data_IF_394679806795
#
_entry.id   IF_394679806795
#
_cell.length_a   1.000
_cell.length_b   1.000
_cell.length_c   1.000
_cell.angle_alpha   90.00
_cell.angle_beta   90.00
_cell.angle_gamma   90.00
#
_symmetry.space_group_name_H-M   'P 1'
#
loop_
_entity.id
_entity.type
_entity.pdbx_description
1 polymer ?
#
# COMPACT_ATOMS: atom_id res chain seq x y z
N UNK A 1 -33.32 11.19 46.39
CA UNK A 1 -32.79 10.71 47.30
C UNK A 1 -32.50 9.12 46.65
N UNK A 2 -31.48 8.66 46.31
CA UNK A 2 -30.81 7.58 44.88
C UNK A 2 -30.38 6.51 46.13
N UNK A 3 -30.58 5.37 45.33
CA UNK A 3 -30.31 4.22 45.74
C UNK A 3 -29.01 3.89 45.36
N UNK A 4 -28.12 3.06 45.76
CA UNK A 4 -27.58 1.95 45.26
C UNK A 4 -26.68 1.75 44.33
N UNK A 5 -25.50 2.37 44.48
CA UNK A 5 -24.19 1.69 43.68
C UNK A 5 -23.38 1.17 44.39
N UNK A 6 -22.60 0.09 44.79
CA UNK A 6 -21.56 -0.42 45.29
C UNK A 6 -20.63 0.00 44.80
N UNK A 7 -19.12 0.76 45.41
CA UNK A 7 -17.82 1.01 44.71
C UNK A 7 -17.42 0.27 45.33
N UNK A 8 -16.09 -0.47 44.29
CA UNK A 8 -15.31 -1.79 44.56
C UNK A 8 -14.24 -0.85 44.06
N UNK A 9 -13.34 -0.17 45.67
CA UNK A 9 -11.93 0.01 45.20
C UNK A 9 -11.27 -1.29 44.97
N UNK A 10 -10.37 -1.19 43.88
CA UNK A 10 -9.06 -2.07 44.07
C UNK A 10 -8.04 -1.24 43.88
N UNK A 11 -6.95 -0.98 44.33
CA UNK A 11 -5.76 -0.39 44.08
C UNK A 11 -4.84 -1.42 43.35
N UNK A 12 -3.75 -0.76 42.32
CA UNK A 12 -3.05 -1.25 41.41
C UNK A 12 -2.10 -1.77 42.45
N UNK A 13 -1.61 -3.21 42.07
CA UNK A 13 -0.84 -3.98 42.21
C UNK A 13 0.31 -5.07 41.35
N UNK A 14 1.24 -4.47 41.03
CA UNK A 14 2.39 -5.25 40.48
C UNK A 14 1.79 -6.55 39.66
N UNK A 15 2.21 -6.28 38.46
CA UNK A 15 2.39 -7.70 37.71
C UNK A 15 3.61 -7.77 37.02
N UNK A 16 4.54 -8.86 37.52
CA UNK A 16 6.06 -9.77 37.31
C UNK A 16 5.90 -9.73 36.72
N UNK A 17 6.02 -9.70 34.98
CA UNK A 17 6.45 -10.21 33.88
C UNK A 17 7.32 -11.77 34.10
N UNK A 18 6.73 -12.31 34.21
CA UNK A 18 7.59 -14.03 34.36
C UNK A 18 5.92 -15.11 34.62
N UNK A 19 5.61 -15.76 33.33
CA UNK A 19 4.68 -17.16 34.09
C UNK A 19 3.24 -16.94 32.90
N UNK A 20 3.52 -16.96 31.57
CA UNK A 20 2.38 -17.50 30.71
C UNK A 20 3.41 -18.11 29.25
N UNK A 21 4.27 -18.15 29.15
CA UNK A 21 4.91 -18.76 27.63
C UNK A 21 4.26 -20.20 27.47
N UNK A 22 2.88 -20.22 26.82
CA UNK A 22 2.62 -21.49 26.51
C UNK A 22 2.91 -21.84 25.12
N UNK A 23 3.92 -22.88 25.38
CA UNK A 23 4.89 -23.03 23.57
C UNK A 23 3.58 -23.86 23.28
N UNK A 24 3.69 -23.26 22.35
CA UNK A 24 2.89 -23.76 20.99
C UNK A 24 4.00 -24.57 20.43
N UNK A 25 4.37 -25.98 20.43
CA UNK A 25 5.06 -26.47 19.93
C UNK A 25 4.55 -26.93 18.63
N UNK A 26 5.01 -26.32 17.44
CA UNK A 26 4.45 -26.57 16.34
C UNK A 26 4.49 -27.70 15.58
N UNK A 27 3.12 -28.41 15.47
CA UNK A 27 2.98 -29.49 14.97
C UNK A 27 3.59 -30.07 13.69
N UNK A 28 4.96 -31.02 13.97
CA UNK A 28 5.83 -31.09 12.57
C UNK A 28 4.42 -31.94 11.01
N UNK A 29 5.53 -31.24 10.26
CA UNK A 29 4.71 -31.54 8.63
C UNK A 29 4.31 -32.51 8.75
N UNK A 30 5.09 -33.83 9.10
CA UNK A 30 4.36 -35.46 8.80
C UNK A 30 3.26 -35.48 9.51
N UNK A 31 3.35 -34.60 11.09
CA UNK A 31 1.89 -35.38 11.61
C UNK A 31 0.71 -34.79 11.47
N UNK A 32 0.69 -33.30 10.83
CA UNK A 32 -0.22 -33.18 10.06
C UNK A 32 -1.15 -33.74 8.67
N UNK A 33 0.37 -34.31 7.88
CA UNK A 33 -0.31 -34.83 6.51
C UNK A 33 -0.55 -36.17 7.12
N UNK A 34 -0.84 -37.16 8.20
CA UNK A 34 -1.37 -38.31 8.64
C UNK A 34 -2.50 -37.88 9.35
N UNK A 35 -2.55 -36.80 9.85
CA UNK A 35 -4.22 -36.73 10.11
C UNK A 35 -5.01 -36.13 9.16
N UNK A 36 -4.89 -35.82 7.84
CA UNK A 36 -4.98 -34.95 6.83
C UNK A 36 -5.87 -35.88 6.01
N UNK A 37 -5.04 -37.36 5.69
CA UNK A 37 -4.84 -38.43 5.04
C UNK A 37 -5.87 -39.53 5.79
N UNK A 38 -5.95 -39.67 6.99
CA UNK A 38 -6.91 -40.17 7.50
C UNK A 38 -8.62 -39.67 7.69
N UNK A 39 -8.37 -38.12 7.58
CA UNK A 39 -9.67 -37.54 7.22
C UNK A 39 -10.23 -37.53 6.70
N UNK A 40 -9.31 -37.04 5.09
CA UNK A 40 -10.02 -37.50 4.12
C UNK A 40 -10.45 -38.51 3.52
N UNK A 41 -10.41 -39.75 4.06
CA UNK A 41 -10.62 -41.03 4.03
C UNK A 41 -11.78 -41.38 4.85
N UNK A 42 -12.14 -40.13 5.63
CA UNK A 42 -13.49 -40.61 6.52
C UNK A 42 -13.03 -41.41 7.84
N UNK A 43 -11.77 -41.61 8.16
CA UNK A 43 -11.66 -42.57 9.10
C UNK A 43 -11.32 -42.30 10.55
N UNK A 44 -12.12 -42.57 11.35
CA UNK A 44 -11.65 -42.88 12.77
C UNK A 44 -10.41 -43.19 13.16
N UNK A 45 -9.78 -42.64 14.03
CA UNK A 45 -8.60 -43.43 14.42
C UNK A 45 -8.55 -44.80 15.17
N UNK A 46 -9.42 -45.40 15.53
CA UNK A 46 -9.92 -46.80 15.66
C UNK A 46 -10.05 -47.65 14.08
N UNK A 47 -10.94 -46.83 13.21
CA UNK A 47 -10.66 -47.20 11.84
C UNK A 47 -9.25 -47.54 11.21
N UNK A 48 -8.55 -46.68 11.67
CA UNK A 48 -6.74 -46.19 10.57
C UNK A 48 -6.43 -47.44 11.80
N UNK A 49 -6.04 -47.60 12.90
CA UNK A 49 -5.39 -48.38 13.70
C UNK A 49 -5.93 -49.92 12.68
N UNK A 50 -7.12 -50.24 12.69
CA UNK A 50 -7.56 -51.28 12.10
C UNK A 50 -6.77 -52.04 10.90
N UNK A 51 -6.78 -50.58 9.66
CA UNK A 51 -6.04 -51.11 8.70
C UNK A 51 -4.52 -51.22 9.19
N UNK A 52 -3.93 -50.36 9.60
CA UNK A 52 -2.18 -50.33 10.17
C UNK A 52 -2.28 -51.60 10.79
N UNK A 53 -2.56 -52.60 11.44
CA UNK A 53 -2.81 -54.04 12.04
C UNK A 53 -3.05 -55.22 11.07
N UNK A 54 -3.97 -54.78 9.88
CA UNK A 54 -4.56 -55.59 8.75
C UNK A 54 -3.17 -55.47 7.93
N UNK A 55 -2.81 -54.71 7.40
CA UNK A 55 -1.42 -54.28 6.58
C UNK A 55 -0.47 -54.78 7.31
N UNK A 56 -0.05 -54.74 8.68
CA UNK A 56 1.31 -54.99 9.45
C UNK A 56 0.69 -56.81 9.70
N UNK A 57 -0.06 -57.51 9.35
CA UNK A 57 -0.60 -58.50 9.65
C UNK A 57 -0.54 -59.27 11.21
N UNK A 58 -1.09 -57.87 11.96
CA UNK A 58 -1.03 -58.28 13.88
C UNK A 58 -2.43 -58.55 14.29
N UNK A 59 -2.81 -58.88 15.51
CA UNK A 59 -3.90 -59.10 15.96
C UNK A 59 -4.12 -57.83 16.23
N UNK A 60 -5.89 -57.94 15.74
CA UNK A 60 -6.81 -56.50 15.97
C UNK A 60 -7.16 -56.29 17.46
N UNK A 61 -6.57 -57.26 18.42
CA UNK A 61 -6.59 -56.88 19.70
C UNK A 61 -6.43 -55.92 20.48
N UNK A 62 -4.74 -55.41 19.54
CA UNK A 62 -4.13 -54.32 19.82
C UNK A 62 -4.86 -52.54 19.25
N UNK A 63 -5.76 -52.70 18.72
CA UNK A 63 -6.69 -51.04 18.37
C UNK A 63 -6.88 -50.33 19.19
N UNK A 64 -6.85 -50.78 20.23
CA UNK A 64 -7.34 -49.59 21.47
C UNK A 64 -5.76 -48.80 21.79
N UNK A 65 -4.41 -49.88 21.87
CA UNK A 65 -3.40 -49.12 22.13
C UNK A 65 -2.89 -48.50 21.03
N UNK A 66 -3.20 -48.93 19.89
CA UNK A 66 -2.71 -48.50 18.77
C UNK A 66 -3.42 -47.26 17.97
N UNK A 67 -4.69 -47.10 18.62
CA UNK A 67 -5.31 -46.27 18.57
C UNK A 67 -4.54 -44.81 19.39
N UNK A 68 -4.18 -45.03 20.48
CA UNK A 68 -3.51 -44.12 21.34
C UNK A 68 -2.32 -43.24 20.96
N UNK A 69 -1.42 -44.01 20.17
CA UNK A 69 -0.35 -43.87 19.71
C UNK A 69 -0.57 -42.76 18.53
N UNK A 70 -1.45 -43.62 17.12
CA UNK A 70 -2.34 -42.31 16.51
C UNK A 70 -1.93 -41.22 16.07
N UNK A 71 -2.80 -41.33 17.48
CA UNK A 71 -3.38 -39.86 18.93
C UNK A 71 -1.86 -39.14 19.39
N UNK A 72 -1.06 -39.42 19.00
CA UNK A 72 0.23 -38.88 20.20
C UNK A 72 0.96 -38.63 18.75
N UNK A 73 1.03 -39.67 17.46
CA UNK A 73 1.48 -39.19 16.52
C UNK A 73 1.00 -38.39 15.81
N UNK A 74 -0.22 -37.77 15.59
CA UNK A 74 -0.92 -36.74 14.67
C UNK A 74 -0.94 -35.29 15.52
N UNK A 75 -0.28 -35.81 16.73
CA UNK A 75 -0.09 -34.22 17.69
C UNK A 75 1.19 -34.50 17.50
N UNK A 76 2.38 -34.88 16.73
CA UNK A 76 3.58 -34.48 16.52
C UNK A 76 4.81 -34.75 17.53
N UNK A 77 3.94 -35.76 18.36
CA UNK A 77 4.68 -36.20 20.16
C UNK A 77 5.91 -37.29 19.40
N UNK A 78 5.38 -38.19 18.77
CA UNK A 78 6.82 -39.24 18.82
C UNK A 78 6.64 -39.35 16.81
N UNK A 79 7.78 -39.83 16.66
CA UNK A 79 8.15 -40.35 14.96
C UNK A 79 7.36 -41.80 15.58
N UNK A 80 6.17 -42.17 13.91
CA UNK A 80 6.13 -43.49 14.07
C UNK A 80 7.00 -44.35 13.05
N UNK A 81 8.37 -44.72 13.76
CA UNK A 81 9.43 -44.98 12.91
C UNK A 81 9.10 -46.87 12.61
N UNK A 82 8.41 -47.44 13.35
CA UNK A 82 8.02 -48.48 13.06
C UNK A 82 6.87 -49.27 12.27
N UNK A 83 6.13 -48.15 12.51
CA UNK A 83 4.69 -47.80 11.61
C UNK A 83 5.20 -47.32 10.03
N UNK A 84 6.12 -46.06 10.22
CA UNK A 84 6.42 -45.29 8.70
C UNK A 84 5.85 -46.22 7.39
N UNK A 85 6.30 -46.99 7.01
CA UNK A 85 6.21 -48.20 6.02
C UNK A 85 4.97 -48.36 5.85
N UNK A 86 4.34 -49.05 6.80
CA UNK A 86 3.09 -49.36 6.94
C UNK A 86 1.69 -48.03 6.64
N UNK A 87 1.84 -46.89 7.04
CA UNK A 87 1.07 -45.87 6.98
C UNK A 87 1.37 -45.40 5.71
N UNK A 88 2.52 -45.31 4.66
CA UNK A 88 3.28 -45.69 3.17
C UNK A 88 1.99 -45.85 2.69
N UNK A 89 1.48 -47.80 2.86
CA UNK A 89 1.15 -48.70 2.11
C UNK A 89 -0.27 -48.74 2.35
N UNK A 90 -0.77 -48.34 3.69
CA UNK A 90 -2.27 -48.17 4.02
C UNK A 90 -2.87 -46.82 3.03
N UNK A 91 -1.91 -45.38 3.12
CA UNK A 91 -2.35 -44.68 2.45
C UNK A 91 -2.55 -44.87 0.97
N UNK A 92 -1.98 -45.81 0.52
CA UNK A 92 -1.32 -45.49 -0.79
C UNK A 92 -0.08 -44.61 -1.38
N UNK A 93 0.68 -43.71 -0.80
CA UNK A 93 1.67 -42.76 -0.69
C UNK A 93 2.96 -43.63 -0.44
N UNK A 94 4.02 -42.77 -1.49
CA UNK A 94 5.34 -42.98 -1.36
C UNK A 94 5.76 -42.32 0.39
N UNK A 95 6.56 -43.23 1.15
CA UNK A 95 7.04 -42.91 2.70
C UNK A 95 7.57 -41.83 2.04
N UNK A 96 8.51 -40.97 1.56
CA UNK A 96 9.22 -39.77 1.90
C UNK A 96 8.05 -38.72 1.15
N UNK A 97 7.03 -39.16 0.27
CA UNK A 97 5.97 -38.11 0.36
C UNK A 97 5.03 -37.85 1.51
N UNK A 98 4.48 -38.79 2.53
CA UNK A 98 4.07 -38.80 3.81
C UNK A 98 4.80 -38.23 4.66
N UNK A 99 6.22 -38.57 5.15
CA UNK A 99 7.34 -38.00 6.12
C UNK A 99 7.86 -37.09 5.48
N UNK A 100 8.02 -36.56 4.65
CA UNK A 100 9.01 -35.39 3.73
C UNK A 100 9.04 -34.16 5.07
N UNK A 101 10.12 -33.64 4.96
CA UNK A 101 10.21 -31.88 6.08
C UNK A 101 9.48 -31.00 5.37
N UNK A 102 9.82 -31.14 3.99
CA UNK A 102 9.07 -30.02 2.81
C UNK A 102 7.60 -29.71 3.47
N UNK A 103 6.91 -28.36 4.09
CA UNK A 103 5.72 -28.21 4.35
C UNK A 103 4.93 -28.43 2.98
N UNK A 104 3.86 -29.30 2.90
CA UNK A 104 2.99 -29.36 1.79
C UNK A 104 2.28 -27.98 1.88
N UNK A 105 1.91 -27.02 0.70
CA UNK A 105 1.39 -25.80 0.93
C UNK A 105 -0.04 -25.97 1.62
N UNK A 106 0.26 -25.23 2.02
CA UNK A 106 -1.71 -25.70 2.96
C UNK A 106 -2.72 -25.11 2.01
N UNK A 107 -3.60 -26.19 1.62
CA UNK A 107 -4.83 -25.71 1.08
C UNK A 107 -5.40 -24.35 1.28
N UNK A 108 -5.10 -24.35 2.41
CA UNK A 108 -6.00 -22.15 2.59
C UNK A 108 -5.45 -21.75 1.62
N UNK A 109 -3.97 -21.20 1.38
CA UNK A 109 -3.16 -20.54 0.91
C UNK A 109 -3.38 -20.59 -0.80
N UNK A 110 -3.69 -21.83 -1.10
CA UNK A 110 -4.12 -22.07 -2.91
C UNK A 110 -5.71 -21.77 -2.72
N UNK A 111 -6.39 -21.90 -2.02
CA UNK A 111 -7.68 -21.14 -2.24
C UNK A 111 -7.99 -19.60 -1.84
N UNK A 112 -7.11 -19.38 -0.87
CA UNK A 112 -7.19 -17.64 -0.78
C UNK A 112 -6.54 -17.01 -2.20
N UNK A 113 -5.39 -17.39 -2.52
CA UNK A 113 -4.89 -17.67 -3.89
C UNK A 113 -6.03 -17.19 -4.63
N UNK A 114 -6.64 -18.28 -4.88
CA UNK A 114 -7.79 -18.52 -5.99
C UNK A 114 -9.25 -17.63 -5.98
N UNK A 115 -9.44 -17.26 -4.75
CA UNK A 115 -10.21 -16.29 -4.44
C UNK A 115 -9.75 -15.10 -4.61
N UNK A 116 -8.43 -14.82 -4.22
CA UNK A 116 -7.90 -13.00 -4.72
C UNK A 116 -7.95 -13.26 -5.89
N UNK A 117 -7.36 -13.75 -6.92
CA UNK A 117 -7.21 -14.25 -7.92
C UNK A 117 -8.77 -13.68 -8.67
N UNK A 118 -9.72 -14.62 -8.56
CA UNK A 118 -10.80 -14.43 -8.74
C UNK A 118 -11.45 -12.85 -8.17
N UNK A 119 -11.20 -12.17 -6.93
CA UNK A 119 -11.37 -11.00 -6.89
C UNK A 119 -10.90 -10.06 -7.72
N UNK A 120 -9.60 -9.95 -8.14
CA UNK A 120 -9.21 -9.45 -9.20
C UNK A 120 -9.36 -9.64 -10.60
N UNK A 121 -9.82 -10.77 -10.88
CA UNK A 121 -10.58 -10.77 -12.40
C UNK A 121 -11.71 -9.92 -12.27
N UNK A 122 -12.52 -10.35 -10.81
CA UNK A 122 -13.98 -9.42 -11.37
C UNK A 122 -13.52 -7.64 -11.03
N UNK A 123 -12.27 -6.96 -10.69
CA UNK A 123 -11.75 -5.86 -10.78
C UNK A 123 -11.55 -5.55 -11.91
N UNK A 124 -11.43 -5.80 -13.18
CA UNK A 124 -10.80 -6.19 -14.63
C UNK A 124 -9.47 -6.40 -14.28
N UNK A 125 -8.80 -7.15 -13.58
CA UNK A 125 -7.48 -7.24 -13.45
C UNK A 125 -7.99 -8.81 -14.67
N UNK A 126 -7.59 -8.73 -15.91
CA UNK A 126 -7.53 -9.89 -16.35
C UNK A 126 -6.29 -10.73 -16.70
N UNK A 127 -5.91 -11.14 -15.53
CA UNK A 127 -4.76 -12.34 -15.55
C UNK A 127 -5.21 -13.34 -16.82
N UNK A 128 -4.53 -13.17 -17.81
CA UNK A 128 -4.60 -14.06 -18.86
C UNK A 128 -4.19 -15.54 -18.38
N UNK A 129 -5.13 -16.48 -19.09
CA UNK A 129 -4.39 -17.93 -18.36
C UNK A 129 -2.76 -17.89 -18.46
N UNK A 130 -2.23 -17.29 -19.60
CA UNK A 130 -0.91 -17.40 -20.15
C UNK A 130 0.22 -17.32 -18.83
N UNK A 131 -0.69 -15.53 -18.20
CA UNK A 131 0.54 -15.12 -16.97
C UNK A 131 0.16 -15.80 -15.91
N UNK A 132 -0.69 -16.56 -15.38
CA UNK A 132 -0.73 -17.49 -14.42
C UNK A 132 0.25 -18.75 -14.88
N UNK A 133 0.28 -19.36 -15.70
CA UNK A 133 1.34 -20.49 -16.41
C UNK A 133 2.76 -20.18 -16.31
N UNK A 134 3.07 -18.90 -16.81
CA UNK A 134 4.37 -18.09 -16.48
C UNK A 134 4.66 -17.75 -15.68
N UNK A 135 3.83 -17.76 -14.56
CA UNK A 135 4.16 -17.47 -12.95
C UNK A 135 4.43 -18.86 -12.49
N UNK A 136 3.57 -19.66 -12.81
CA UNK A 136 3.80 -21.24 -12.10
C UNK A 136 5.50 -21.72 -12.55
N UNK A 137 5.34 -21.63 -14.44
CA UNK A 137 6.67 -21.80 -14.90
C UNK A 137 7.86 -21.48 -13.76
N UNK A 138 7.63 -19.76 -13.22
CA UNK A 138 8.85 -19.26 -13.09
C UNK A 138 9.17 -20.04 -11.33
N UNK A 139 7.92 -19.76 -10.42
CA UNK A 139 8.04 -20.78 -9.50
C UNK A 139 8.93 -22.26 -9.47
N UNK A 140 8.16 -22.88 -10.18
CA UNK A 140 9.24 -24.44 -10.52
C UNK A 140 10.75 -24.10 -10.82
N UNK A 141 11.12 -23.07 -11.59
CA UNK A 141 12.26 -23.27 -11.70
C UNK A 141 13.14 -22.60 -10.66
N UNK A 142 12.63 -21.46 -9.90
CA UNK A 142 12.98 -20.71 -9.50
C UNK A 142 13.45 -22.03 -8.02
N UNK A 143 12.77 -22.98 -7.97
CA UNK A 143 12.99 -24.00 -6.87
C UNK A 143 13.41 -24.88 -7.32
N UNK A 144 13.97 -25.01 -8.09
CA UNK A 144 14.92 -25.89 -8.61
C UNK A 144 15.82 -25.46 -8.63
N UNK A 145 16.40 -24.41 -8.73
CA UNK A 145 17.63 -23.68 -8.73
C UNK A 145 17.87 -22.98 -6.99
N UNK A 146 17.20 -24.17 -6.58
CA UNK A 146 17.52 -23.16 -4.82
C UNK A 146 17.60 -22.12 -4.71
N UNK A 147 16.05 -21.39 -4.82
CA UNK A 147 16.01 -20.16 -4.96
C UNK A 147 16.57 -19.28 -3.03
N UNK A 148 17.16 -18.13 -3.57
CA UNK A 148 17.43 -17.70 -2.40
C UNK A 148 16.49 -16.62 -1.72
N UNK A 149 15.81 -16.47 -0.87
CA UNK A 149 14.86 -15.64 -0.42
C UNK A 149 15.66 -14.29 -0.47
N UNK A 150 16.98 -13.90 -0.31
CA UNK A 150 17.25 -12.41 -0.11
C UNK A 150 17.24 -12.13 -1.63
N UNK A 151 17.54 -12.77 -2.82
CA UNK A 151 17.64 -12.35 -3.79
C UNK A 151 16.02 -12.02 -4.78
N UNK A 152 15.14 -12.43 -3.44
CA UNK A 152 13.55 -11.75 -3.80
C UNK A 152 13.03 -10.89 -3.44
N UNK A 153 13.99 -10.55 -2.15
CA UNK A 153 13.95 -9.38 -1.30
C UNK A 153 13.98 -7.93 -2.17
N UNK A 154 15.46 -8.23 -2.49
CA UNK A 154 15.59 -7.05 -3.60
C UNK A 154 15.45 -7.21 -4.93
N UNK A 155 14.92 -8.17 -5.36
CA UNK A 155 14.04 -7.87 -6.87
C UNK A 155 12.67 -6.70 -6.33
N UNK A 156 12.44 -7.32 -5.08
CA UNK A 156 11.18 -6.92 -5.10
C UNK A 156 11.14 -5.19 -4.52
N UNK A 157 12.35 -4.94 -3.64
CA UNK A 157 12.77 -3.30 -3.60
C UNK A 157 12.95 -2.48 -4.95
N UNK A 158 13.84 -3.16 -6.01
CA UNK A 158 14.21 -3.02 -6.56
C UNK A 158 12.41 -2.48 -8.00
N UNK A 159 11.69 -3.35 -7.87
CA UNK A 159 10.38 -3.13 -8.05
C UNK A 159 9.67 -2.00 -7.49
N UNK A 160 9.69 -1.88 -6.26
CA UNK A 160 9.12 -0.65 -5.69
C UNK A 160 10.03 0.33 -6.33
N UNK A 161 11.04 0.45 -6.70
CA UNK A 161 11.74 2.10 -7.16
C UNK A 161 11.85 2.05 -8.04
N UNK A 162 11.13 1.15 -8.60
CA UNK A 162 11.09 1.49 -10.44
C UNK A 162 9.44 1.60 -10.92
N UNK A 163 8.53 1.37 -9.61
CA UNK A 163 7.29 1.94 -10.11
C UNK A 163 7.76 3.56 -9.12
N UNK A 164 8.49 4.28 -8.44
CA UNK A 164 9.19 5.24 -8.13
C UNK A 164 9.07 5.81 -9.44
N UNK A 165 9.84 5.69 -10.94
CA UNK A 165 10.04 6.00 -11.94
C UNK A 165 8.72 6.20 -13.07
N UNK A 166 8.09 4.95 -13.01
CA UNK A 166 7.07 5.10 -14.05
C UNK A 166 5.85 5.36 -13.77
N UNK A 167 5.33 5.58 -11.86
CA UNK A 167 4.15 5.66 -11.30
C UNK A 167 3.69 7.16 -11.85
N UNK A 168 4.67 8.29 -12.38
CA UNK A 168 4.03 9.20 -13.08
C UNK A 168 3.42 9.37 -14.64
N UNK A 169 3.72 8.06 -15.54
CA UNK A 169 4.26 8.05 -16.78
C UNK A 169 2.86 7.12 -17.16
N UNK A 170 2.67 5.88 -16.24
CA UNK A 170 2.16 5.13 -16.19
C UNK A 170 0.44 5.42 -16.02
N UNK A 171 -0.64 5.16 -16.45
CA UNK A 171 -1.95 5.29 -16.61
C UNK A 171 -2.56 4.61 -15.07
N UNK A 172 -3.16 5.65 -14.30
CA UNK A 172 -3.28 4.94 -13.20
C UNK A 172 -4.24 3.35 -12.67
N UNK A 173 -5.06 3.63 -13.97
CA UNK A 173 -6.11 2.07 -13.97
C UNK A 173 -4.42 1.12 -14.20
N UNK A 174 -4.07 1.00 -15.13
CA UNK A 174 -2.83 -0.02 -15.78
C UNK A 174 -1.93 -0.19 -14.04
N UNK A 175 -1.37 0.87 -13.51
CA UNK A 175 -0.89 0.74 -12.25
C UNK A 175 -1.15 -0.10 -11.15
N UNK A 176 -2.83 0.36 -11.26
CA UNK A 176 -3.60 -0.36 -10.42
C UNK A 176 -3.73 -2.30 -10.38
N UNK A 177 -3.55 -2.80 -12.02
CA UNK A 177 -3.72 -3.47 -12.24
C UNK A 177 -2.22 -4.68 -11.57
N UNK A 178 -0.66 -4.12 -12.34
CA UNK A 178 0.34 -3.95 -11.68
C UNK A 178 0.69 -4.17 -10.48
N UNK A 179 0.59 -2.73 -9.57
CA UNK A 179 1.01 -2.95 -8.08
C UNK A 179 0.20 -3.94 -7.50
N UNK A 180 -1.79 -4.56 -7.96
CA UNK A 180 -2.16 -5.62 -6.95
C UNK A 180 -1.46 -7.12 -7.68
N UNK A 181 -1.39 -7.23 -8.70
CA UNK A 181 -0.25 -8.40 -8.79
C UNK A 181 0.85 -8.59 -8.10
N UNK A 182 1.47 -7.85 -7.95
CA UNK A 182 3.22 -7.76 -7.30
C UNK A 182 2.38 -8.28 -5.53
N UNK A 183 1.34 -7.29 -5.16
CA UNK A 183 0.92 -7.39 -3.53
C UNK A 183 0.80 -8.88 -3.90
N UNK A 184 0.00 -9.80 -4.23
CA UNK A 184 -0.25 -10.72 -4.19
C UNK A 184 0.61 -11.91 -4.11
N UNK A 185 1.75 -11.78 -5.09
CA UNK A 185 3.13 -12.60 -5.08
C UNK A 185 3.91 -11.66 -4.08
N UNK A 186 4.54 -11.36 -3.55
CA UNK A 186 5.04 -10.53 -2.00
C UNK A 186 4.36 -10.90 -0.99
N UNK A 187 2.69 -11.62 -1.34
CA UNK A 187 2.32 -11.83 0.49
C UNK A 187 2.29 -13.54 -0.08
N UNK A 188 2.54 -14.02 -0.80
CA UNK A 188 2.60 -15.26 -0.92
C UNK A 188 4.28 -15.14 -0.19
N UNK A 189 5.08 -14.39 -0.88
CA UNK A 189 6.51 -14.86 -0.57
C UNK A 189 6.48 -14.54 0.83
N UNK A 190 5.74 -13.76 1.58
CA UNK A 190 6.18 -13.96 2.91
C UNK A 190 5.33 -14.71 3.60
N UNK A 191 3.96 -15.56 3.21
CA UNK A 191 3.60 -16.76 4.14
C UNK A 191 4.13 -17.86 4.19
N UNK A 192 4.67 -17.93 2.65
CA UNK A 192 5.96 -19.22 2.57
C UNK A 192 7.53 -18.78 3.78
N UNK A 193 7.69 -17.44 3.85
CA UNK A 193 9.36 -17.45 5.08
C UNK A 193 8.20 -17.26 6.30
N UNK A 194 6.97 -16.69 6.62
CA UNK A 194 7.25 -16.33 8.23
C UNK A 194 7.32 -15.31 8.59
N UNK A 195 6.80 -15.00 9.78
CA UNK A 195 7.25 -13.86 10.79
C UNK A 195 8.49 -13.67 11.30
N UNK A 196 9.06 -15.29 11.48
CA UNK A 196 10.38 -15.69 12.50
C UNK A 196 11.45 -15.40 11.16
N UNK A 197 11.52 -15.53 9.82
CA UNK A 197 12.23 -14.67 9.22
C UNK A 197 13.49 -13.66 9.30
N UNK A 198 14.34 -13.84 9.20
CA UNK A 198 15.37 -12.96 8.96
C UNK A 198 15.43 -11.45 8.52
N UNK A 199 14.49 -11.71 7.29
CA UNK A 199 14.13 -10.60 6.38
C UNK A 199 12.92 -10.17 6.30
N UNK A 200 12.41 -10.63 7.53
CA UNK A 200 10.61 -10.05 8.08
C UNK A 200 11.04 -8.55 7.73
N UNK A 201 11.86 -7.77 8.14
CA UNK A 201 11.91 -6.16 7.68
C UNK A 201 11.69 -5.66 6.50
N UNK A 202 13.09 -6.23 5.90
CA UNK A 202 12.45 -5.90 4.47
C UNK A 202 11.21 -6.16 3.67
N UNK A 203 10.90 -7.56 3.62
CA UNK A 203 9.75 -7.84 3.35
C UNK A 203 8.52 -6.62 3.82
N UNK A 204 8.28 -6.33 5.01
CA UNK A 204 7.71 -5.10 5.59
C UNK A 204 8.09 -3.86 4.83
N UNK A 205 9.01 -3.27 4.36
CA UNK A 205 9.42 -2.55 3.35
C UNK A 205 8.92 -2.09 2.28
N UNK A 206 9.20 -3.35 1.31
CA UNK A 206 8.35 -3.52 0.63
C UNK A 206 6.86 -3.58 0.36
N UNK A 207 6.42 -4.65 1.34
CA UNK A 207 4.86 -4.50 1.68
C UNK A 207 4.22 -2.69 1.85
N UNK A 208 5.28 -2.17 2.62
CA UNK A 208 4.78 -0.55 2.71
C UNK A 208 5.12 0.52 1.21
N UNK A 209 6.09 -0.12 0.68
CA UNK A 209 6.05 0.99 -0.67
C UNK A 209 5.44 0.15 -2.05
N UNK A 210 4.72 -1.02 -1.59
CA UNK A 210 3.54 -1.33 -2.58
C UNK A 210 2.56 -0.98 -2.50
N UNK A 211 1.77 -0.74 -1.18
CA UNK A 211 0.66 -0.45 -0.61
C UNK A 211 0.63 1.09 -0.58
N UNK A 212 1.61 1.78 -0.29
CA UNK A 212 1.43 3.24 -0.55
C UNK A 212 1.59 3.42 -2.12
N UNK A 213 2.03 2.64 -3.21
CA UNK A 213 1.68 2.53 -4.23
C UNK A 213 -0.23 2.73 -4.46
N UNK A 214 -0.72 1.69 -3.93
CA UNK A 214 -1.90 1.02 -4.07
C UNK A 214 -2.79 1.97 -3.78
N UNK A 215 -2.31 2.98 -2.48
CA UNK A 215 -3.08 3.34 -1.42
C UNK A 215 -2.90 4.76 -2.27
N UNK A 216 -2.10 5.46 -3.24
CA UNK A 216 -1.81 7.18 -4.21
C UNK A 216 -2.60 6.06 -5.26
N UNK A 217 -2.50 5.21 -5.75
CA UNK A 217 -3.09 4.32 -7.39
C UNK A 217 -5.01 4.86 -7.14
N UNK A 218 -5.13 4.60 -6.18
CA UNK A 218 -6.69 4.76 -5.69
C UNK A 218 -7.37 5.82 -5.38
N UNK A 219 -6.85 6.66 -4.94
CA UNK A 219 -6.90 8.64 -4.96
C UNK A 219 -6.56 8.51 -6.06
N UNK A 220 -5.70 8.27 -6.97
CA UNK A 220 -5.92 8.97 -8.53
C UNK A 220 -7.48 8.99 -9.32
N UNK A 221 -7.35 7.28 -9.21
CA UNK A 221 -8.85 6.74 -9.57
C UNK A 221 -10.32 7.35 -8.89
N UNK A 222 -10.00 8.03 -7.84
CA UNK A 222 -11.15 8.82 -6.83
C UNK A 222 -11.81 7.84 -5.53
N UNK A 223 -11.22 6.89 -5.61
CA UNK A 223 -11.59 5.11 -4.50
C UNK A 223 -10.95 5.67 -3.51
N UNK A 224 -11.13 6.85 -2.63
CA UNK A 224 -10.85 7.54 -1.64
C UNK A 224 -11.08 6.53 -0.10
N UNK A 225 -12.12 6.04 -0.02
CA UNK A 225 -12.50 4.68 0.27
C UNK A 225 -11.81 3.56 0.64
N UNK A 226 -11.31 3.13 -0.37
CA UNK A 226 -10.42 2.13 -0.86
C UNK A 226 -9.07 2.15 -0.51
N UNK A 227 -8.92 3.59 -1.01
CA UNK A 227 -7.65 3.91 -0.23
C UNK A 227 -7.01 3.55 1.14
N UNK A 228 -7.99 3.86 2.26
CA UNK A 228 -8.02 4.43 3.58
C UNK A 228 -7.14 3.00 4.41
N UNK A 229 -7.64 2.02 4.13
CA UNK A 229 -7.19 0.52 4.76
C UNK A 229 -5.74 0.47 4.09
N UNK A 230 -5.38 0.85 2.76
CA UNK A 230 -3.90 1.05 2.52
C UNK A 230 -3.27 1.58 2.67
N UNK A 231 -3.31 2.71 3.20
CA UNK A 231 -2.61 3.86 3.80
C UNK A 231 -2.35 3.28 5.28
N UNK A 232 -3.30 2.60 6.32
CA UNK A 232 -3.11 2.32 7.46
C UNK A 232 -1.92 1.12 6.66
N UNK A 233 -2.10 0.35 6.13
CA UNK A 233 -1.10 -1.11 6.04
C UNK A 233 0.09 -0.81 5.31
N UNK A 234 0.17 0.13 5.09
CA UNK A 234 1.85 1.32 4.49
C UNK A 234 2.32 1.51 5.13
N UNK A 235 1.46 2.40 6.29
CA UNK A 235 2.20 2.51 7.68
C UNK A 235 2.62 1.65 8.63
N UNK A 236 1.38 1.26 9.09
CA UNK A 236 2.13 -0.29 9.82
C UNK A 236 3.26 -0.93 9.32
N UNK A 237 3.13 -1.30 8.04
CA UNK A 237 4.39 -2.41 7.37
C UNK A 237 5.73 -1.28 7.61
N UNK A 238 5.75 -0.03 6.77
CA UNK A 238 6.61 0.58 7.29
C UNK A 238 6.95 1.16 8.62
N UNK A 239 6.59 0.91 9.42
CA UNK A 239 6.48 0.92 11.12
C UNK A 239 7.36 -0.63 11.47
N UNK A 240 7.06 -1.68 10.80
CA UNK A 240 7.78 -2.77 11.57
C UNK A 240 8.78 -2.94 10.64
N UNK A 241 9.07 -2.42 9.41
CA UNK A 241 10.50 -2.54 8.81
C UNK A 241 11.18 -1.83 9.80
N UNK A 242 10.77 -0.71 10.52
CA UNK A 242 11.85 0.12 11.17
C UNK A 242 12.42 1.35 10.05
N UNK A 243 11.59 1.55 8.99
CA UNK A 243 11.90 2.71 8.06
C UNK A 243 11.49 3.58 7.69
N UNK A 244 11.78 4.63 8.91
CA UNK A 244 11.69 6.32 9.29
C UNK A 244 11.67 7.14 7.69
N UNK A 245 12.58 6.78 6.69
CA UNK A 245 11.88 7.29 5.83
C UNK A 245 11.30 6.87 4.74
N UNK A 246 10.63 5.51 5.25
CA UNK A 246 9.06 5.38 4.54
C UNK A 246 8.13 5.78 5.54
N UNK A 247 8.17 6.15 6.12
CA UNK A 247 6.93 5.94 7.09
C UNK A 247 6.64 7.53 7.08
N UNK A 248 7.67 8.46 7.06
CA UNK A 248 7.56 10.07 6.82
C UNK A 248 7.20 10.04 5.45
N UNK A 249 7.66 9.70 4.61
CA UNK A 249 7.18 9.79 3.16
C UNK A 249 5.72 8.88 3.03
N UNK A 250 4.99 7.99 3.74
CA UNK A 250 3.43 7.44 3.64
C UNK A 250 2.95 8.69 4.24
N UNK A 251 3.43 9.11 5.62
CA UNK A 251 2.30 10.48 6.36
C UNK A 251 2.36 11.59 5.53
N UNK A 252 3.22 12.22 4.44
CA UNK A 252 3.15 13.05 3.66
C UNK A 252 1.76 12.93 2.72
N UNK A 253 2.34 11.92 1.96
CA UNK A 253 1.56 11.35 0.64
C UNK A 253 0.33 11.42 1.41
N UNK A 254 -0.18 10.79 2.47
CA UNK A 254 -1.49 10.46 3.02
C UNK A 254 -1.87 11.87 2.68
N UNK A 255 -1.15 12.88 3.69
CA UNK A 255 -1.37 14.33 3.45
C UNK A 255 -1.94 15.16 2.37
N UNK A 256 -1.02 14.73 1.43
CA UNK A 256 -1.08 15.53 0.10
C UNK A 256 -2.72 14.64 -0.66
N UNK A 257 -2.74 13.30 -0.45
CA UNK A 257 -3.81 12.98 -1.05
C UNK A 257 -5.15 13.20 -0.28
N UNK A 258 -5.22 13.33 1.51
CA UNK A 258 -5.59 14.09 2.01
C UNK A 258 -6.77 15.42 1.42
N UNK A 259 -5.92 16.03 0.96
CA UNK A 259 -6.28 17.58 0.13
C UNK A 259 -7.32 17.51 -0.92
N UNK A 260 -6.56 16.68 -1.48
CA UNK A 260 -7.56 16.90 -3.27
C UNK A 260 -8.70 15.80 -2.69
N UNK A 261 -8.92 14.80 -1.68
CA UNK A 261 -9.95 14.30 -1.49
C UNK A 261 -10.75 15.24 -0.43
N UNK A 262 -10.51 16.43 -0.08
CA UNK A 262 -11.60 17.26 0.83
C UNK A 262 -12.11 16.76 2.00
N UNK A 263 -10.30 15.90 2.52
CA UNK A 263 -10.80 15.79 4.32
C UNK A 263 -10.47 16.86 4.61
N UNK A 264 -11.03 17.21 6.12
CA UNK A 264 -11.58 18.38 6.81
C UNK A 264 -10.18 18.76 7.30
N UNK A 265 -10.31 19.97 7.59
CA UNK A 265 -8.72 20.59 7.26
C UNK A 265 -7.95 20.25 8.82
N UNK A 266 -8.72 20.48 10.07
CA UNK A 266 -8.62 20.39 11.45
C UNK A 266 -8.13 18.78 11.44
N UNK A 267 -8.52 18.27 10.76
CA UNK A 267 -7.96 16.76 10.73
C UNK A 267 -6.93 16.57 10.12
N UNK A 268 -6.30 17.08 9.08
CA UNK A 268 -5.44 16.87 8.20
C UNK A 268 -3.95 18.16 9.10
N UNK A 269 -4.28 19.05 9.53
CA UNK A 269 -4.15 19.65 10.67
C UNK A 269 -3.07 18.81 11.57
N UNK A 270 -3.90 18.10 12.11
CA UNK A 270 -3.36 17.24 13.34
C UNK A 270 -2.63 16.31 13.27
N UNK A 271 -2.69 15.17 11.85
CA UNK A 271 -1.68 14.36 11.29
C UNK A 271 -0.70 15.04 10.85
N UNK A 272 -0.44 16.01 10.30
CA UNK A 272 0.78 16.90 10.05
C UNK A 272 1.60 17.34 11.60
N UNK A 273 0.55 18.22 12.45
CA UNK A 273 1.47 18.40 13.67
C UNK A 273 1.91 17.11 14.43
N UNK A 274 0.95 15.70 14.62
CA UNK A 274 1.56 14.75 15.29
C UNK A 274 2.94 14.45 14.74
N UNK A 275 2.56 13.97 13.32
CA UNK A 275 4.08 13.85 12.70
C UNK A 275 5.41 14.93 12.69
N UNK A 276 5.00 16.12 12.50
CA UNK A 276 6.06 16.94 12.53
C UNK A 276 6.70 16.92 14.14
N UNK A 277 5.92 16.91 15.10
CA UNK A 277 6.62 16.69 16.23
C UNK A 277 7.45 16.02 16.84
N UNK A 278 6.93 14.82 15.75
CA UNK A 278 8.30 13.84 16.48
C UNK A 278 9.41 13.74 15.16
N UNK A 279 9.79 14.50 14.24
CA UNK A 279 10.22 14.22 12.69
C UNK A 279 11.10 15.26 12.48
N UNK A 280 10.69 16.95 13.04
CA UNK A 280 10.58 17.86 12.18
C UNK A 280 12.18 18.26 11.98
N UNK A 281 12.93 17.94 12.92
CA UNK A 281 14.54 18.24 12.77
C UNK A 281 14.98 16.72 11.76
N UNK A 282 14.75 15.97 11.62
CA UNK A 282 15.23 14.85 10.94
C UNK A 282 15.57 14.97 9.34
N UNK A 283 16.32 15.05 8.57
CA UNK A 283 16.69 14.64 7.50
C UNK A 283 16.10 13.24 6.50
N UNK A 284 15.07 12.49 7.44
CA UNK A 284 13.75 11.88 6.34
C UNK A 284 13.71 12.26 5.39
N UNK A 285 13.12 11.82 3.88
CA UNK A 285 12.74 12.36 3.22
C UNK A 285 11.26 12.18 2.67
N UNK A 286 10.69 12.44 3.83
CA UNK A 286 9.30 12.75 4.17
C UNK A 286 8.98 13.73 5.01
N UNK A 287 9.65 14.38 5.23
CA UNK A 287 10.17 15.18 6.30
C UNK A 287 9.18 16.99 5.21
N UNK A 288 9.97 16.96 4.18
CA UNK A 288 9.36 18.22 3.71
C UNK A 288 8.04 18.24 2.95
N UNK A 289 7.50 16.91 2.81
CA UNK A 289 6.38 16.59 2.00
C UNK A 289 5.28 16.79 3.35
N UNK A 290 5.74 16.69 4.59
CA UNK A 290 4.75 16.65 5.69
C UNK A 290 4.42 18.21 5.53
N UNK A 291 5.48 18.88 5.74
CA UNK A 291 5.33 20.00 5.94
C UNK A 291 5.03 21.04 4.99
N UNK A 292 5.12 20.99 3.24
CA UNK A 292 4.08 20.96 2.45
C UNK A 292 2.97 20.66 2.30
N UNK A 293 3.02 19.75 2.80
CA UNK A 293 0.86 19.51 3.10
C UNK A 293 0.81 20.39 4.47
N UNK A 294 1.03 20.60 4.99
CA UNK A 294 0.65 21.72 6.42
C UNK A 294 0.49 22.95 5.89
N UNK A 295 1.47 23.67 5.27
CA UNK A 295 1.77 24.69 4.51
C UNK A 295 0.08 24.68 3.45
N UNK A 296 -0.09 23.61 3.05
CA UNK A 296 -1.08 24.02 1.86
C UNK A 296 -2.49 23.96 2.59
N UNK A 297 -2.52 22.91 3.87
CA UNK A 297 -3.82 22.94 4.43
C UNK A 297 -3.84 23.82 5.37
N UNK A 298 -3.09 24.67 6.00
CA UNK A 298 -2.82 26.23 7.21
C UNK A 298 -3.55 27.24 6.35
N UNK A 299 -3.18 27.31 4.60
CA UNK A 299 -3.65 28.40 3.62
C UNK A 299 -5.13 27.52 3.39
N UNK A 300 -5.71 26.82 3.39
CA UNK A 300 -6.81 26.45 2.86
C UNK A 300 -7.76 26.78 4.44
N UNK A 301 -7.60 26.42 5.21
CA UNK A 301 -8.19 26.74 6.38
C UNK A 301 -8.09 28.34 6.78
N UNK A 302 -7.60 29.48 5.90
CA UNK A 302 -7.16 30.43 6.24
C UNK A 302 -6.16 31.06 7.33
N UNK A 303 -5.75 30.37 7.37
CA UNK A 303 -4.15 31.33 8.94
C UNK A 303 -2.68 30.78 8.06
N UNK A 304 -3.03 32.52 6.32
CA UNK A 304 -2.35 32.79 5.85
C UNK A 304 -0.63 32.95 6.57
N UNK A 305 -0.40 33.64 7.35
CA UNK A 305 0.46 33.69 8.54
C UNK A 305 1.66 32.45 8.65
N UNK A 306 0.61 32.03 9.12
CA UNK A 306 1.12 30.07 9.95
C UNK A 306 1.25 29.21 8.40
N UNK A 307 0.73 29.98 7.41
CA UNK A 307 0.97 28.83 6.11
C UNK A 307 2.36 29.49 5.32
N UNK A 308 2.64 30.87 5.54
CA UNK A 308 3.94 31.46 5.10
C UNK A 308 4.97 31.07 5.99
N UNK A 309 4.76 31.02 7.03
CA UNK A 309 5.91 30.58 8.13
C UNK A 309 6.42 28.76 8.38
N UNK A 310 5.64 28.15 7.67
CA UNK A 310 5.70 26.52 7.36
C UNK A 310 6.21 26.46 6.22
N UNK A 311 5.61 27.18 4.72
CA UNK A 311 6.24 26.98 3.99
C UNK A 311 7.87 27.58 4.00
N UNK A 312 8.08 28.26 5.01
CA UNK A 312 9.86 28.61 4.71
C UNK A 312 10.70 27.11 5.88
N UNK A 313 9.91 26.53 6.41
CA UNK A 313 10.10 25.06 7.10
C UNK A 313 10.49 24.36 6.08
N UNK A 314 9.74 23.87 5.21
CA UNK A 314 9.49 23.02 4.39
C UNK A 314 10.65 23.21 3.60
N UNK A 315 11.35 24.54 3.11
CA UNK A 315 12.36 24.75 2.69
C UNK A 315 13.94 24.96 3.61
N UNK A 316 13.67 24.89 4.75
CA UNK A 316 14.77 24.57 5.81
C UNK A 316 14.93 22.87 6.12
N UNK A 317 13.49 22.29 5.81
CA UNK A 317 13.80 20.61 6.14
C UNK A 317 14.12 20.62 4.17
N UNK A 318 13.75 21.01 3.36
CA UNK A 318 14.79 20.63 1.92
C UNK A 318 16.11 20.37 1.98
N UNK A 319 16.62 22.16 2.43
CA UNK A 319 17.87 22.06 2.27
C UNK A 319 18.63 21.23 3.36
N UNK A 320 18.17 20.59 4.69
CA UNK A 320 18.81 19.23 5.22
C UNK A 320 18.92 17.79 4.31
N UNK A 321 18.41 17.70 3.62
CA UNK A 321 17.70 16.06 2.66
C UNK A 321 19.52 16.19 1.97
N UNK A 322 19.74 14.95 2.10
CA UNK A 322 21.03 14.51 0.95
C UNK A 322 20.41 14.58 -0.64
N UNK A 323 21.97 14.84 -0.97
CA UNK A 323 21.69 14.69 -2.79
C UNK A 323 21.44 14.05 -3.58
N UNK A 324 21.01 12.60 -2.71
CA UNK A 324 20.73 11.33 -3.49
C UNK A 324 18.74 11.33 -3.26
N UNK A 325 18.60 12.44 -2.54
CA UNK A 325 16.85 12.37 -1.85
C UNK A 325 17.32 13.84 -3.87
N UNK A 326 17.37 14.90 -3.29
CA UNK A 326 17.16 16.29 -3.70
C UNK A 326 17.49 16.09 -5.65
N UNK A 327 18.35 15.15 -6.11
CA UNK A 327 18.94 14.56 -7.44
C UNK A 327 17.80 13.89 -8.01
N UNK A 328 16.88 13.30 -7.24
CA UNK A 328 16.33 11.94 -7.71
C UNK A 328 14.54 12.93 -8.34
N UNK A 329 14.65 13.64 -9.39
CA UNK A 329 14.08 14.29 -9.73
C UNK A 329 12.53 13.39 -10.91
N UNK A 330 13.25 12.46 -11.26
CA UNK A 330 12.59 11.62 -11.70
C UNK A 330 12.17 10.60 -11.40
N UNK A 331 11.94 10.16 -9.94
CA UNK A 331 11.05 9.48 -9.02
C UNK A 331 10.54 10.19 -7.85
N UNK A 332 9.25 8.92 -8.01
CA UNK A 332 8.39 9.94 -7.28
C UNK A 332 8.76 9.81 -5.60
N UNK A 333 10.11 8.79 -5.26
CA UNK A 333 10.65 8.65 -4.07
C UNK A 333 11.53 10.36 -3.77
N UNK A 334 11.80 10.78 -4.62
CA UNK A 334 13.10 11.69 -4.36
C UNK A 334 12.23 13.10 -4.02
N UNK A 335 12.86 14.12 -3.59
CA UNK A 335 12.17 15.47 -3.38
C UNK A 335 13.20 16.20 -3.80
N UNK A 336 12.84 16.83 -4.56
CA UNK A 336 13.87 17.63 -6.05
C UNK A 336 13.20 19.49 -5.60
N UNK A 337 13.85 20.53 -6.43
CA UNK A 337 13.65 22.06 -5.84
C UNK A 337 12.20 22.05 -6.37
N UNK A 338 11.62 21.36 -7.53
CA UNK A 338 10.47 21.59 -8.39
C UNK A 338 9.36 21.39 -7.15
N UNK A 339 9.37 20.06 -6.26
CA UNK A 339 8.37 20.37 -4.97
C UNK A 339 8.28 21.64 -4.17
N UNK A 340 9.24 22.11 -3.84
CA UNK A 340 9.28 23.33 -3.27
C UNK A 340 8.41 24.25 -3.63
N UNK A 341 9.02 24.47 -5.11
CA UNK A 341 8.56 25.73 -5.86
C UNK A 341 6.76 25.03 -6.51
N UNK A 342 6.26 23.81 -6.38
CA UNK A 342 5.01 23.45 -6.30
C UNK A 342 4.01 23.89 -5.46
N UNK A 343 5.00 23.73 -3.96
CA UNK A 343 3.97 24.00 -2.91
C UNK A 343 3.92 25.42 -2.49
N UNK A 344 5.27 26.58 -3.10
CA UNK A 344 5.18 28.12 -2.83
C UNK A 344 3.98 28.40 -4.09
N UNK A 345 3.71 27.81 -5.09
CA UNK A 345 3.11 27.89 -6.25
C UNK A 345 1.55 27.95 -5.93
N UNK A 346 1.07 26.84 -4.63
CA UNK A 346 0.18 26.16 -4.01
C UNK A 346 -0.13 27.19 -3.39
N UNK A 347 0.12 28.06 -2.07
CA UNK A 347 -0.12 28.66 -1.16
C UNK A 347 -0.01 30.27 -1.68
N UNK A 348 1.00 30.37 -2.61
CA UNK A 348 0.50 31.94 -3.36
C UNK A 348 -0.90 31.86 -4.06
N UNK A 349 -0.92 30.71 -5.13
CA UNK A 349 -2.85 30.82 -5.76
C UNK A 349 -3.81 31.07 -4.36
N UNK A 350 -3.84 30.27 -3.55
CA UNK A 350 -4.93 30.21 -2.64
C UNK A 350 -4.44 31.61 -2.30
N UNK A 351 -3.42 32.33 -1.32
CA UNK A 351 -3.41 33.84 -1.24
C UNK A 351 -3.98 35.04 -2.46
N UNK A 352 -3.89 34.30 -3.22
CA UNK A 352 -3.92 35.61 -4.41
C UNK A 352 -3.01 36.03 -4.57
N UNK A 353 -1.56 35.97 -4.38
CA UNK A 353 -0.77 36.86 -4.94
C UNK A 353 -0.20 36.11 -6.50
N UNK A 354 -0.37 37.05 -6.98
CA UNK A 354 -0.34 36.72 -8.50
C UNK A 354 1.72 36.82 -9.23
N UNK A 355 1.68 37.77 -8.45
CA UNK A 355 3.02 38.09 -8.92
C UNK A 355 4.24 36.55 -8.01
N UNK A 356 3.60 36.24 -7.09
CA UNK A 356 4.67 35.15 -6.54
C UNK A 356 4.30 34.04 -7.19
N UNK A 357 3.02 33.66 -7.24
CA UNK A 357 2.40 32.70 -7.89
C UNK A 357 3.30 32.12 -9.66
N UNK A 358 3.33 33.37 -10.22
CA UNK A 358 4.18 32.95 -11.14
C UNK A 358 5.42 33.01 -11.38
N UNK A 359 5.80 33.69 -10.21
CA UNK A 359 7.48 33.42 -9.88
C UNK A 359 7.85 31.73 -9.56
N UNK A 360 6.69 31.36 -8.74
CA UNK A 360 7.18 30.06 -8.41
C UNK A 360 6.71 29.08 -9.54
N UNK A 361 5.93 29.58 -10.22
CA UNK A 361 5.46 28.35 -11.67
C UNK A 361 6.84 28.44 -12.59
N UNK A 362 7.50 30.03 -12.59
CA UNK A 362 8.88 30.12 -13.59
C UNK A 362 9.75 29.07 -12.90
N UNK A 363 9.96 29.01 -11.86
CA UNK A 363 10.65 28.21 -10.93
C UNK A 363 11.31 27.00 -11.52
N UNK A 364 9.69 26.48 -11.17
CA UNK A 364 9.56 24.63 -11.11
C UNK A 364 9.89 24.94 -12.93
N UNK A 365 9.04 25.71 -13.90
CA UNK A 365 9.79 25.14 -15.11
C UNK A 365 11.14 25.20 -15.62
N UNK A 366 12.04 26.30 -14.89
CA UNK A 366 13.32 26.02 -15.05
C UNK A 366 14.17 24.72 -14.22
N UNK A 367 13.28 24.02 -13.62
CA UNK A 367 14.14 23.08 -12.31
C UNK A 367 13.58 21.61 -13.53
N UNK A 368 12.39 21.27 -13.92
CA UNK A 368 12.04 20.44 -14.47
C UNK A 368 12.78 19.96 -15.61
N UNK A 369 13.23 18.87 -16.07
CA UNK A 369 13.56 18.41 -16.95
C UNK A 369 12.98 18.43 -18.58
N UNK A 370 13.25 19.31 -19.24
CA UNK A 370 12.45 19.33 -20.44
C UNK A 370 11.90 18.53 -21.49
N UNK A 371 12.53 17.06 -21.05
CA UNK A 371 12.28 15.60 -21.35
C UNK A 371 11.65 15.23 -20.48
N UNK A 372 11.30 15.28 -19.39
CA UNK A 372 9.88 14.43 -18.22
C UNK A 372 8.77 14.86 -19.10
N UNK A 373 8.01 14.09 -19.55
CA UNK A 373 6.89 13.63 -20.43
C UNK A 373 5.67 13.84 -19.04
N UNK A 374 5.85 13.79 -17.19
CA UNK A 374 5.16 13.84 -16.54
C UNK A 374 4.21 15.01 -17.29
N UNK A 375 2.88 14.15 -17.29
CA UNK A 375 2.07 15.36 -17.57
C UNK A 375 0.79 15.41 -16.90
N UNK A 376 0.79 14.65 -16.01
CA UNK A 376 -0.33 14.93 -14.53
C UNK A 376 0.62 16.26 -13.55
N UNK A 377 1.89 16.46 -13.54
CA UNK A 377 2.76 17.54 -12.71
C UNK A 377 2.60 18.78 -13.10
N UNK A 378 2.84 19.02 -14.80
CA UNK A 378 2.55 19.77 -15.82
C UNK A 378 1.45 20.86 -15.94
N UNK A 379 0.13 19.63 -16.00
CA UNK A 379 -1.46 20.35 -16.21
C UNK A 379 -1.67 20.77 -14.26
N UNK A 380 -1.18 20.08 -13.33
CA UNK A 380 -1.68 20.65 -12.17
C UNK A 380 -1.28 21.98 -12.15
N UNK A 381 0.47 22.35 -12.50
CA UNK A 381 0.98 23.40 -11.66
C UNK A 381 0.57 24.46 -12.61
N UNK A 382 -0.17 24.01 -14.28
CA UNK A 382 -0.92 25.25 -14.87
C UNK A 382 -2.53 25.32 -14.15
N UNK A 383 -2.88 24.24 -13.92
CA UNK A 383 -4.17 24.67 -13.52
C UNK A 383 -4.43 25.46 -11.99
N UNK A 384 -3.43 25.34 -11.11
CA UNK A 384 -3.01 25.65 -10.27
C UNK A 384 -2.87 27.55 -10.51
N UNK A 385 -1.92 27.78 -11.58
CA UNK A 385 -1.79 29.50 -11.90
C UNK A 385 -2.90 29.81 -12.70
N UNK A 386 -3.53 29.05 -13.46
CA UNK A 386 -5.10 29.54 -13.66
C UNK A 386 -6.12 30.07 -12.59
N UNK A 387 -5.95 29.18 -11.18
CA UNK A 387 -6.57 28.81 -9.96
C UNK A 387 -6.55 30.64 -9.51
N UNK A 388 -5.45 31.34 -9.43
CA UNK A 388 -4.47 32.15 -8.69
C UNK A 388 -4.99 33.26 -9.73
N UNK A 389 -4.71 33.42 -11.14
CA UNK A 389 -5.44 34.34 -11.94
C UNK A 389 -6.92 34.97 -11.68
N UNK A 390 -7.77 33.63 -11.86
CA UNK A 390 -8.96 33.78 -11.73
C UNK A 390 -9.35 34.65 -10.54
N UNK A 391 -8.19 34.45 -9.37
CA UNK A 391 -8.82 34.89 -7.68
C UNK A 391 -7.51 36.23 -7.72
N UNK A 392 -7.15 36.32 -8.88
CA UNK A 392 -6.91 37.98 -8.88
C UNK A 392 -7.26 38.62 -9.61
N UNK A 393 -8.42 38.01 -10.24
CA UNK A 393 -9.53 38.80 -11.51
C UNK A 393 -9.58 38.81 -12.83
N UNK A 394 -8.27 38.07 -13.10
CA UNK A 394 -8.05 37.59 -14.54
C UNK A 394 -8.81 36.17 -14.61
N UNK A 395 -10.03 36.75 -14.81
CA UNK A 395 -11.09 35.65 -14.93
C UNK A 395 -11.01 34.85 -16.19
N UNK A 396 -10.94 35.39 -17.46
CA UNK A 396 -10.99 35.09 -18.76
C UNK A 396 -9.67 34.27 -19.25
N UNK A 397 -8.58 35.22 -19.05
CA UNK A 397 -7.38 34.47 -19.13
C UNK A 397 -6.94 32.90 -18.36
N UNK A 398 -7.42 33.42 -17.12
CA UNK A 398 -7.31 31.93 -15.87
C UNK A 398 -7.97 31.04 -16.42
N UNK A 399 -9.04 31.05 -16.88
CA UNK A 399 -9.99 30.21 -17.42
C UNK A 399 -9.80 29.73 -18.86
N UNK A 400 -9.06 30.21 -19.51
CA UNK A 400 -8.75 30.31 -20.71
C UNK A 400 -7.37 29.03 -20.68
N UNK A 401 -6.38 29.92 -19.85
CA UNK A 401 -5.00 28.83 -19.81
C UNK A 401 -5.56 27.76 -19.18
N UNK A 402 -6.47 27.20 -18.16
CA UNK A 402 -6.81 26.14 -17.30
C UNK A 402 -7.63 25.15 -18.92
N UNK A 403 -8.46 25.73 -19.20
CA UNK A 403 -9.15 24.46 -20.38
C UNK A 403 -7.65 24.64 -21.49
N UNK A 404 -6.81 25.02 -21.94
CA UNK A 404 -5.97 24.41 -23.25
C UNK A 404 -5.27 23.72 -22.14
N UNK A 405 -4.43 23.63 -20.73
CA UNK A 405 -3.48 22.83 -19.85
C UNK A 405 -4.67 21.64 -19.63
N UNK A 406 -5.93 21.65 -19.59
CA UNK A 406 -6.46 20.10 -18.92
C UNK A 406 -7.21 19.28 -20.24
N UNK A 407 -7.41 20.43 -21.70
CA UNK A 407 -7.43 19.78 -22.94
C UNK A 407 -6.35 18.79 -23.38
N UNK A 408 -5.11 19.54 -23.00
CA UNK A 408 -3.87 19.05 -23.23
C UNK A 408 -3.07 17.53 -22.72
N UNK A 409 -4.14 17.53 -21.56
CA UNK A 409 -3.29 16.53 -20.79
C UNK A 409 -4.61 15.13 -21.08
N UNK A 410 -3.59 14.01 -21.55
CA UNK A 410 -4.11 12.98 -22.32
C UNK A 410 -5.86 12.04 -20.92
N UNK A 411 -6.47 11.76 -21.88
CA UNK A 411 -7.29 11.58 -20.98
C UNK A 411 -6.91 10.32 -19.68
N UNK A 412 -6.16 9.28 -20.20
CA UNK A 412 -6.06 8.37 -19.67
C UNK A 412 -5.29 8.76 -17.88
N UNK A 413 -4.76 10.14 -17.78
CA UNK A 413 -3.65 10.82 -17.18
C UNK A 413 -5.35 11.73 -16.19
N UNK A 414 -6.08 12.41 -16.57
CA UNK A 414 -6.79 13.00 -15.95
C UNK A 414 -7.46 12.54 -14.74
N UNK A 415 -5.84 12.12 -13.90
CA UNK A 415 -6.61 11.84 -12.51
C UNK A 415 -7.32 12.28 -11.89
N UNK A 416 -7.95 12.21 -10.31
CA UNK A 416 -8.76 12.87 -9.44
C UNK A 416 -7.87 14.29 -9.19
N UNK A 417 -6.72 14.00 -9.01
CA UNK A 417 -6.01 15.47 -8.53
C UNK A 417 -5.86 16.33 -9.61
N UNK A 418 -5.62 16.05 -10.87
CA UNK A 418 -5.97 16.99 -11.83
C UNK A 418 -7.16 17.43 -11.90
N UNK A 419 -8.52 16.62 -11.94
CA UNK A 419 -9.63 17.06 -12.01
C UNK A 419 -10.40 17.96 -10.91
N UNK A 420 -9.56 18.22 -9.56
CA UNK A 420 -10.11 18.61 -8.33
C UNK A 420 -9.36 20.19 -8.63
N UNK A 421 -8.46 20.16 -9.28
CA UNK A 421 -7.82 21.85 -9.36
C UNK A 421 -8.39 22.40 -10.52
N UNK A 422 -9.32 21.42 -12.12
CA UNK A 422 -9.66 22.14 -12.84
C UNK A 422 -11.38 22.48 -12.29
N UNK A 423 -11.47 21.62 -11.64
CA UNK A 423 -13.29 21.89 -10.39
C UNK A 423 -13.00 23.81 -9.58
N UNK A 424 -11.48 23.26 -8.97
CA UNK A 424 -10.89 24.48 -8.15
C UNK A 424 -11.26 26.01 -9.03
N UNK A 425 -10.60 25.51 -10.38
CA UNK A 425 -11.02 26.84 -11.38
C UNK A 425 -12.16 27.38 -11.63
N UNK A 426 -13.03 26.59 -11.87
CA UNK A 426 -14.17 27.10 -11.66
C UNK A 426 -15.30 27.33 -10.35
N UNK A 427 -14.93 27.03 -9.02
CA UNK A 427 -15.17 27.17 -8.06
C UNK A 427 -14.64 28.54 -7.53
N UNK A 428 -12.79 28.93 -8.20
CA UNK A 428 -13.36 30.65 -8.00
C UNK A 428 -13.22 31.47 -9.06
N UNK A 429 -14.44 31.39 -9.80
CA UNK A 429 -14.82 32.07 -10.63
C UNK A 429 -16.21 33.00 -10.14
N UNK A 430 -15.90 34.69 -10.19
CA UNK A 430 -16.75 35.50 -9.87
C UNK A 430 -18.13 35.09 -9.86
N UNK A 431 -19.33 35.40 -8.86
CA UNK A 431 -20.83 35.05 -9.85
C UNK A 431 -21.12 35.60 -11.25
N UNK A 432 -20.94 37.10 -10.92
CA UNK A 432 -21.39 37.87 -12.16
C UNK A 432 -20.64 37.49 -13.60
N UNK A 433 -19.29 36.89 -13.36
CA UNK A 433 -18.58 36.16 -14.54
C UNK A 433 -19.64 34.66 -15.00
N UNK A 434 -19.71 33.83 -14.16
CA UNK A 434 -20.17 32.53 -14.26
C UNK A 434 -20.81 32.15 -15.84
N UNK A 435 -21.60 33.27 -16.50
CA UNK A 435 -22.49 32.65 -18.07
C UNK A 435 -21.28 33.57 -18.71
N UNK A 436 -20.40 33.72 -18.52
CA UNK A 436 -19.70 34.08 -19.80
C UNK A 436 -19.15 33.12 -20.62
N UNK A 437 -19.17 33.48 -21.94
CA UNK A 437 -18.67 32.13 -22.97
C UNK A 437 -17.66 31.24 -22.66
N UNK A 438 -16.35 31.80 -22.78
CA UNK A 438 -15.37 31.15 -21.78
C UNK A 438 -15.55 30.48 -20.99
N UNK A 439 -16.25 30.82 -19.72
CA UNK A 439 -16.90 29.72 -18.05
C UNK A 439 -17.98 28.64 -18.74
N UNK A 440 -18.71 28.95 -19.63
CA UNK A 440 -19.44 27.94 -20.16
C UNK A 440 -18.97 27.04 -21.17
N UNK A 441 -17.80 27.03 -21.79
CA UNK A 441 -17.08 26.08 -22.46
C UNK A 441 -16.58 25.30 -21.67
N UNK A 442 -15.26 25.75 -20.94
CA UNK A 442 -14.68 25.25 -19.80
C UNK A 442 -15.84 24.34 -19.17
N UNK A 443 -16.82 24.67 -18.30
CA UNK A 443 -17.69 23.64 -17.56
C UNK A 443 -18.05 22.64 -18.61
N UNK A 444 -18.48 22.35 -19.99
CA UNK A 444 -18.85 21.75 -20.90
C UNK A 444 -17.90 20.69 -20.96
N UNK A 445 -16.38 21.32 -21.01
CA UNK A 445 -15.36 20.04 -21.18
C UNK A 445 -15.29 19.24 -20.15
N UNK A 446 -15.27 19.97 -18.83
CA UNK A 446 -14.94 19.22 -17.50
C UNK A 446 -16.16 18.18 -17.26
N UNK A 447 -17.97 18.61 -18.07
CA UNK A 447 -18.55 17.96 -17.85
C UNK A 447 -18.75 16.26 -18.97
N UNK A 448 -17.79 16.81 -20.02
CA UNK A 448 -17.65 15.56 -21.09
C UNK A 448 -17.59 14.27 -20.53
N UNK A 449 -18.66 13.16 -21.00
CA UNK A 449 -18.38 11.60 -20.33
C UNK A 449 -17.10 11.14 -20.68
N UNK A 450 -15.85 11.62 -21.65
CA UNK A 450 -14.80 11.41 -21.61
C UNK A 450 -13.87 11.42 -20.40
N UNK A 451 -14.56 12.41 -19.65
CA UNK A 451 -13.77 13.01 -18.18
C UNK A 451 -14.37 12.49 -17.16
N UNK A 452 -16.08 11.33 -17.38
CA UNK A 452 -16.77 10.86 -16.12
C UNK A 452 -16.01 8.84 -15.91
N UNK A 453 -15.82 8.59 -17.62
CA UNK A 453 -15.39 7.07 -17.58
C UNK A 453 -14.35 6.66 -17.12
N UNK A 454 -13.35 8.14 -16.27
CA UNK A 454 -12.03 7.87 -15.72
C UNK A 454 -11.93 7.36 -14.32
N UNK A 455 -13.26 7.45 -14.07
CA UNK A 455 -13.99 7.53 -12.65
C UNK A 455 -14.53 6.44 -12.01
N UNK A 456 -15.33 5.80 -13.24
CA UNK A 456 -15.79 4.39 -13.20
C UNK A 456 -15.07 3.25 -13.19
#
# INVERSE_FOLDING_TARGET
>A
MPERRRRLCLRPGDWRAGDMAVSFQECPAWASRLRSEREKRGWSKNEMARHLLEEAGCDTSMVASLSRSIRDWEKGKHYPRDWAVTYARVFGLDEDVLFSKKKALPEDDEMERRRLLQTLATLGVTSSPIFDSLHTIRESVGQSLGRDERLDVEMWEEAVSEYGYSYQLTPPQQLLQEVAADLVAVRQAMSRAGSRDRLFRSWCRVTGGLSLLMAKTLCNLGQSRQARPWWATALNAAELSGDHHLSTWIRGEQLIHGLYDRRPTPVLLRHADAALSEYADSAYRGVPGISAARAQVLVMHGMPAEALAELRRCGEAFERLPGSVTGNTRSIEGWGAERLSYTQAWVYAYLGDRDRLDQAVSQTHKTLDPSDPSPRFRTQLALLQATGHVRSGDVTEGVRHAQAAYAACPAEQRATMVTRLADEVLEAVPAAERRSPSVTGYRELLASPVNRRAIT
#
